data_IF_626757031677
#
_entry.id   IF_626757031677
#
_cell.length_a   1.000
_cell.length_b   1.000
_cell.length_c   1.000
_cell.angle_alpha   90.00
_cell.angle_beta   90.00
_cell.angle_gamma   90.00
#
_symmetry.space_group_name_H-M   'P 1'
#
loop_
_entity.id
_entity.type
_entity.pdbx_description
1 polymer ?
#
# COMPACT_ATOMS: atom_id res chain seq x y z
N UNK A 1 0.00 -6.48 -1.58
CA UNK A 1 0.63 -6.49 -2.74
C UNK A 1 1.70 -7.28 -2.84
N UNK A 2 2.46 -7.04 -2.03
CA UNK A 2 3.96 -8.29 -2.53
C UNK A 2 4.08 -9.39 -2.83
N UNK A 3 2.59 -10.21 -1.93
CA UNK A 3 2.69 -11.65 -1.85
C UNK A 3 1.88 -11.54 -3.24
N UNK A 4 0.89 -11.02 -3.76
CA UNK A 4 0.62 -10.69 -4.73
C UNK A 4 1.34 -11.13 -6.30
N UNK A 5 2.25 -10.15 -5.88
CA UNK A 5 3.34 -9.82 -6.82
C UNK A 5 4.39 -11.55 -7.00
N UNK A 6 4.72 -11.83 -5.75
CA UNK A 6 5.56 -13.15 -5.81
C UNK A 6 5.24 -13.81 -6.29
N UNK A 7 3.67 -14.54 -5.95
CA UNK A 7 3.07 -15.63 -6.40
C UNK A 7 2.84 -15.35 -7.76
N UNK A 8 2.36 -14.75 -8.66
CA UNK A 8 2.01 -14.15 -9.65
C UNK A 8 3.37 -14.26 -10.66
N UNK A 9 4.32 -13.81 -10.17
CA UNK A 9 5.47 -13.97 -10.98
C UNK A 9 5.89 -15.19 -10.78
N UNK A 10 5.96 -16.10 -9.68
CA UNK A 10 6.19 -16.90 -9.98
C UNK A 10 5.07 -18.29 -10.45
N UNK A 11 4.12 -18.15 -10.35
CA UNK A 11 3.19 -18.95 -11.61
C UNK A 11 3.08 -18.32 -12.86
N UNK A 12 3.70 -17.41 -13.26
CA UNK A 12 3.96 -16.73 -14.50
C UNK A 12 5.32 -17.47 -15.15
N UNK A 13 6.40 -18.06 -14.35
CA UNK A 13 7.49 -18.25 -15.00
C UNK A 13 7.38 -19.84 -14.90
N UNK A 14 6.66 -20.49 -13.97
CA UNK A 14 6.43 -21.47 -14.18
C UNK A 14 6.95 -22.60 -13.09
N UNK A 15 7.06 -21.58 -11.67
CA UNK A 15 7.35 -22.46 -10.40
C UNK A 15 6.45 -23.19 -9.55
N UNK A 16 4.74 -22.76 -10.21
CA UNK A 16 3.87 -23.59 -9.56
C UNK A 16 2.97 -24.63 -10.33
N UNK A 17 3.74 -25.54 -10.86
CA UNK A 17 3.08 -26.69 -11.77
C UNK A 17 3.08 -27.28 -11.16
N UNK A 18 3.85 -27.91 -10.00
CA UNK A 18 3.62 -29.03 -8.93
C UNK A 18 3.11 -29.01 -7.78
N UNK A 19 1.73 -30.02 -7.51
CA UNK A 19 1.29 -29.56 -6.13
C UNK A 19 1.99 -29.72 -4.83
N UNK A 20 3.12 -29.85 -4.94
CA UNK A 20 4.08 -29.71 -3.47
C UNK A 20 4.73 -28.41 -4.03
N UNK A 21 5.32 -28.16 -4.99
CA UNK A 21 5.79 -26.74 -4.54
C UNK A 21 5.02 -25.52 -4.62
N UNK A 22 4.01 -25.39 -5.05
CA UNK A 22 2.77 -24.67 -4.89
C UNK A 22 2.39 -25.10 -3.80
N UNK A 23 1.92 -25.71 -3.08
CA UNK A 23 1.62 -25.58 -1.53
C UNK A 23 3.08 -25.25 -0.39
N UNK A 24 3.70 -25.76 -0.70
CA UNK A 24 5.20 -24.79 -0.15
C UNK A 24 5.46 -23.62 -0.04
N UNK A 25 5.23 -23.20 -1.82
CA UNK A 25 5.05 -21.43 -1.94
C UNK A 25 4.02 -20.56 -0.86
N UNK A 26 2.63 -21.35 -1.19
CA UNK A 26 1.58 -20.94 -0.58
C UNK A 26 2.37 -20.62 0.57
N UNK A 27 2.35 -21.79 1.61
CA UNK A 27 2.32 -22.14 3.03
C UNK A 27 3.57 -20.78 3.78
N UNK A 28 4.46 -21.07 3.34
CA UNK A 28 5.83 -19.95 3.28
C UNK A 28 5.46 -18.78 3.02
N UNK A 29 4.67 -18.31 2.09
CA UNK A 29 4.76 -16.88 1.46
C UNK A 29 3.35 -16.39 2.56
N UNK A 30 2.35 -17.13 3.03
CA UNK A 30 1.38 -17.19 4.34
C UNK A 30 2.33 -16.76 5.65
N UNK A 31 3.05 -17.63 5.77
CA UNK A 31 3.59 -17.68 6.83
C UNK A 31 4.82 -16.02 6.74
N UNK A 32 5.34 -16.07 6.40
CA UNK A 32 6.00 -14.68 5.87
C UNK A 32 5.17 -13.32 5.89
N UNK A 33 3.75 -13.13 5.39
CA UNK A 33 3.26 -12.00 5.39
C UNK A 33 2.52 -11.66 6.73
N UNK A 34 2.30 -13.13 7.57
CA UNK A 34 2.12 -13.09 8.82
C UNK A 34 3.13 -12.49 9.60
N UNK A 35 4.31 -12.76 9.73
CA UNK A 35 5.45 -12.70 10.39
C UNK A 35 5.66 -10.98 10.04
N UNK A 36 5.80 -10.68 8.73
CA UNK A 36 5.61 -9.07 8.43
C UNK A 36 4.15 -8.43 9.08
N UNK A 37 3.57 -8.72 9.12
CA UNK A 37 2.02 -7.94 9.21
C UNK A 37 1.93 -7.96 10.54
N UNK A 38 2.46 -8.67 11.68
CA UNK A 38 2.31 -8.45 13.16
C UNK A 38 3.41 -7.43 13.67
N UNK A 39 4.82 -7.67 12.91
CA UNK A 39 5.55 -6.93 13.22
C UNK A 39 5.39 -5.44 12.84
N UNK A 40 5.25 -5.65 11.47
CA UNK A 40 4.77 -3.79 11.03
C UNK A 40 3.83 -3.34 11.76
N UNK A 41 2.43 -4.27 12.25
CA UNK A 41 1.14 -3.35 13.03
C UNK A 41 1.76 -3.30 14.13
N UNK A 42 2.97 -3.94 14.63
CA UNK A 42 3.76 -3.69 16.39
C UNK A 42 4.23 -2.10 15.70
N UNK A 43 4.73 -2.08 14.89
CA UNK A 43 5.70 -0.70 14.58
C UNK A 43 5.02 0.37 14.38
N UNK A 44 3.99 0.23 13.49
CA UNK A 44 3.34 1.17 13.46
C UNK A 44 2.31 1.76 14.62
N UNK A 45 2.07 1.23 15.24
CA UNK A 45 1.17 1.63 16.68
C UNK A 45 2.24 2.15 17.65
N UNK A 46 3.64 1.89 17.52
CA UNK A 46 4.73 2.45 18.06
C UNK A 46 4.76 3.83 17.39
N UNK A 47 5.18 3.83 16.39
CA UNK A 47 5.33 5.29 15.45
C UNK A 47 4.46 5.53 15.59
N UNK A 48 2.77 5.85 15.44
CA UNK A 48 1.78 6.09 15.65
C UNK A 48 1.63 7.25 17.33
N UNK A 49 2.14 6.25 18.66
CA UNK A 49 2.27 6.39 19.79
C UNK A 49 3.09 7.72 19.76
N UNK A 50 4.43 7.53 19.34
CA UNK A 50 5.28 8.44 19.50
C UNK A 50 4.97 9.69 18.23
N UNK A 51 4.48 9.75 17.37
CA UNK A 51 3.75 10.46 16.13
C UNK A 51 2.87 11.82 17.31
N UNK A 52 1.97 11.12 17.91
CA UNK A 52 0.83 11.42 18.91
C UNK A 52 1.15 12.02 19.99
N UNK A 53 2.49 11.63 20.71
CA UNK A 53 2.62 12.30 22.11
C UNK A 53 3.47 13.42 21.68
N UNK A 54 4.24 13.84 20.33
CA UNK A 54 5.02 14.42 20.25
C UNK A 54 4.16 16.69 20.13
N UNK A 55 2.92 16.30 19.81
CA UNK A 55 2.34 17.58 19.42
C UNK A 55 1.42 17.63 21.04
N UNK A 56 0.74 16.76 21.34
CA UNK A 56 -0.04 17.02 22.17
C UNK A 56 0.39 16.65 23.61
N UNK A 57 1.74 15.91 24.21
CA UNK A 57 2.44 15.73 25.32
C UNK A 57 1.72 15.26 25.80
N UNK A 58 0.28 14.62 25.74
CA UNK A 58 -0.74 13.47 27.01
C UNK A 58 0.18 12.40 26.71
N UNK A 59 0.48 11.29 27.35
CA UNK A 59 0.68 9.60 27.29
C UNK A 59 -0.48 9.26 28.08
N UNK A 60 -1.20 8.51 27.53
CA UNK A 60 -2.32 7.81 28.01
C UNK A 60 -1.90 6.30 27.60
N UNK A 61 -1.37 5.66 28.28
CA UNK A 61 -0.96 3.98 28.37
C UNK A 61 -1.95 3.42 28.13
N UNK A 62 -2.88 3.11 28.62
CA UNK A 62 -4.30 2.29 28.11
C UNK A 62 -4.07 3.05 27.04
N UNK A 63 -4.44 3.90 26.03
CA UNK A 63 -4.64 3.79 24.74
C UNK A 63 -3.48 3.83 23.82
N UNK A 64 -2.80 3.74 24.30
CA UNK A 64 -1.45 3.32 23.35
C UNK A 64 -1.08 1.16 23.26
N UNK A 65 -1.62 0.79 24.54
CA UNK A 65 -2.01 -0.79 24.65
C UNK A 65 -3.06 -0.60 23.64
N UNK A 66 -4.16 -0.14 23.32
CA UNK A 66 -5.25 -0.54 22.77
C UNK A 66 -4.93 -0.46 21.52
N UNK A 67 -4.29 0.92 21.30
CA UNK A 67 -4.02 1.57 19.58
C UNK A 67 -2.87 0.07 19.26
N UNK A 68 -2.10 -0.57 19.78
CA UNK A 68 -0.98 -1.52 19.94
C UNK A 68 -1.94 -2.78 19.38
N UNK A 69 -2.86 -3.15 19.94
CA UNK A 69 -3.78 -4.30 20.14
C UNK A 69 -4.58 -4.18 18.67
N UNK A 70 -5.67 -3.25 18.36
CA UNK A 70 -5.95 -2.92 17.18
C UNK A 70 -4.95 -3.22 15.71
N UNK A 71 -3.77 -2.13 16.16
CA UNK A 71 -2.76 -2.54 14.72
C UNK A 71 -2.74 -3.50 14.62
N UNK A 72 -1.86 -4.77 15.25
CA UNK A 72 -0.90 -5.93 15.18
C UNK A 72 -2.59 -6.77 14.70
N UNK A 73 -4.21 -6.79 15.74
CA UNK A 73 -4.43 -7.71 15.54
C UNK A 73 -5.37 -7.86 13.98
N UNK A 74 -5.89 -5.96 13.63
CA UNK A 74 -6.00 -6.30 12.24
C UNK A 74 -5.22 -6.40 11.30
N UNK A 75 -3.49 -6.04 11.30
CA UNK A 75 -2.57 -6.17 10.37
C UNK A 75 -2.21 -7.91 9.98
N UNK A 76 -2.34 -8.74 11.16
CA UNK A 76 -2.68 -10.12 11.07
C UNK A 76 -3.73 -10.65 10.36
N UNK A 77 -5.06 -10.02 10.66
CA UNK A 77 -6.56 -10.42 10.31
C UNK A 77 -6.94 -10.11 8.62
N UNK A 78 -6.28 -9.01 8.46
CA UNK A 78 -6.77 -8.54 7.34
C UNK A 78 -5.74 -9.05 6.06
N UNK A 79 -4.26 -9.40 6.62
CA UNK A 79 -3.40 -9.98 5.79
C UNK A 79 -3.44 -11.93 5.61
N UNK A 80 -3.96 -12.46 6.71
CA UNK A 80 -4.52 -13.57 6.87
C UNK A 80 -5.65 -13.63 5.20
N UNK A 81 -6.56 -12.94 5.46
CA UNK A 81 -8.11 -12.50 4.98
C UNK A 81 -7.59 -12.32 3.25
N UNK A 82 -6.85 -11.35 3.20
CA UNK A 82 -6.10 -10.56 1.92
C UNK A 82 -5.48 -11.61 1.14
N UNK A 83 -4.47 -12.61 1.73
CA UNK A 83 -3.23 -13.49 1.73
C UNK A 83 -4.55 -14.83 0.94
N UNK A 84 -5.14 -15.39 1.95
CA UNK A 84 -6.40 -16.06 1.05
C UNK A 84 -6.86 -15.98 -0.30
N UNK A 85 -7.73 -14.73 -0.27
CA UNK A 85 -8.52 -14.71 -1.17
C UNK A 85 -7.13 -14.16 -2.55
N UNK A 86 -5.93 -14.20 -2.55
CA UNK A 86 -5.07 -13.80 -3.63
C UNK A 86 -4.64 -14.90 -3.61
N UNK A 87 -5.05 -16.02 -3.02
CA UNK A 87 -3.96 -17.16 -3.38
C UNK A 87 -5.30 -17.88 -3.88
N UNK A 88 -6.24 -17.73 -3.88
CA UNK A 88 -7.87 -18.33 -4.55
C UNK A 88 -7.43 -17.29 -6.11
N UNK A 89 -7.62 -16.16 -6.18
CA UNK A 89 -7.32 -15.70 -7.32
C UNK A 89 -6.16 -16.08 -8.46
N UNK A 90 -4.64 -16.56 -7.33
CA UNK A 90 -3.74 -16.70 -8.85
C UNK A 90 -3.81 -17.90 -9.31
N UNK A 91 -4.50 -18.84 -8.62
CA UNK A 91 -5.02 -20.42 -9.24
C UNK A 91 -6.03 -20.04 -9.69
N UNK A 92 -7.36 -19.47 -9.80
CA UNK A 92 -7.71 -19.52 -10.44
C UNK A 92 -7.62 -18.53 -12.29
N UNK A 93 -6.92 -17.60 -11.82
CA UNK A 93 -6.22 -16.96 -12.87
C UNK A 93 -5.77 -17.71 -13.89
N UNK A 94 -4.80 -18.64 -13.49
CA UNK A 94 -3.78 -19.76 -14.01
C UNK A 94 -4.54 -21.10 -14.69
N UNK A 95 -5.87 -21.43 -14.14
CA UNK A 95 -6.43 -22.27 -14.69
C UNK A 95 -7.82 -22.09 -15.89
N UNK A 96 -7.68 -20.56 -15.87
CA UNK A 96 -8.50 -19.49 -17.24
C UNK A 96 -7.44 -19.02 -17.87
N UNK A 97 -6.24 -19.34 -17.77
CA UNK A 97 -5.37 -19.36 -19.00
C UNK A 97 -4.98 -17.19 -19.15
N UNK A 98 -5.79 -16.90 -18.29
CA UNK A 98 -5.26 -15.21 -17.73
C UNK A 98 -4.00 -14.77 -16.87
N UNK A 99 -3.40 -14.16 -17.18
CA UNK A 99 -1.63 -13.62 -16.64
C UNK A 99 -2.69 -13.21 -15.07
N UNK A 100 -1.96 -13.42 -14.16
CA UNK A 100 -2.63 -13.18 -12.61
C UNK A 100 -2.06 -12.18 -12.90
N UNK A 101 -0.57 -11.04 -12.77
CA UNK A 101 -0.68 -10.03 -12.88
C UNK A 101 -2.01 -8.80 -12.94
N UNK A 102 -2.55 -9.69 -14.06
CA UNK A 102 -3.62 -8.60 -14.05
C UNK A 102 -4.98 -8.15 -13.57
N UNK A 103 -5.05 -9.70 -12.98
CA UNK A 103 -6.06 -9.88 -12.08
C UNK A 103 -5.81 -9.31 -10.29
N UNK A 104 -4.87 -10.55 -9.72
CA UNK A 104 -4.31 -10.61 -8.98
C UNK A 104 -3.59 -9.13 -8.06
N UNK A 105 -2.73 -8.93 -9.07
CA UNK A 105 -2.56 -7.16 -7.94
C UNK A 105 -3.39 -6.54 -8.00
N UNK A 106 -4.37 -5.92 -9.46
CA UNK A 106 -5.27 -4.93 -8.75
C UNK A 106 -6.44 -5.17 -7.88
N UNK A 107 -6.52 -6.65 -7.64
CA UNK A 107 -7.39 -6.93 -6.25
C UNK A 107 -7.07 -6.46 -5.07
N UNK A 108 -5.47 -7.35 -4.86
CA UNK A 108 -4.69 -7.08 -3.76
C UNK A 108 -5.13 -5.84 -3.19
N UNK A 109 -4.65 -4.82 -3.92
CA UNK A 109 -4.63 -3.67 -3.77
C UNK A 109 -6.37 -2.32 -3.60
N UNK A 110 -7.44 -3.34 -4.60
CA UNK A 110 -8.49 -2.50 -4.11
C UNK A 110 -9.44 -3.26 -2.81
N UNK A 111 -8.86 -4.47 -2.63
CA UNK A 111 -9.49 -5.40 -1.02
C UNK A 111 -8.56 -4.68 -0.27
N UNK A 112 -7.19 -4.68 -0.24
CA UNK A 112 -6.57 -4.41 0.87
C UNK A 112 -6.53 -2.95 1.29
N UNK A 113 -6.81 -1.91 1.10
CA UNK A 113 -7.10 -0.72 1.91
C UNK A 113 -8.88 -0.75 2.30
N UNK A 114 -9.69 -1.32 1.82
CA UNK A 114 -10.86 -1.42 2.15
C UNK A 114 -11.01 -2.52 3.46
N UNK A 115 -10.23 -3.61 3.30
CA UNK A 115 -10.86 -4.99 4.55
C UNK A 115 -9.80 -4.38 5.86
N UNK A 116 -8.47 -3.52 5.03
CA UNK A 116 -7.56 -3.35 6.33
C UNK A 116 -8.34 -1.96 7.75
N UNK A 117 -9.12 -0.95 6.43
CA UNK A 117 -9.90 -0.14 7.37
C UNK A 117 -10.96 -0.73 7.96
N UNK A 118 -11.63 -1.27 7.69
CA UNK A 118 -13.20 -1.85 7.85
C UNK A 118 -12.68 -2.74 9.21
N UNK A 119 -12.21 -3.45 9.20
CA UNK A 119 -10.99 -4.11 10.05
C UNK A 119 -10.90 -3.33 11.12
N UNK A 120 -9.90 -2.32 10.80
CA UNK A 120 -9.09 -1.49 12.12
C UNK A 120 -10.46 -0.65 12.80
N UNK A 121 -11.52 0.00 12.23
CA UNK A 121 -12.58 0.67 12.50
C UNK A 121 -13.26 -0.06 13.79
N UNK A 122 -13.68 -1.76 13.05
CA UNK A 122 -14.88 -2.36 13.92
C UNK A 122 -13.67 -2.90 14.81
N UNK A 123 -12.56 -3.76 15.07
CA UNK A 123 -11.83 -3.84 15.97
C UNK A 123 -11.43 -3.15 17.06
N UNK A 124 -11.16 -1.69 16.69
CA UNK A 124 -10.70 -0.21 17.66
C UNK A 124 -11.72 -0.41 18.17
N UNK A 125 -13.23 -0.34 17.92
CA UNK A 125 -14.15 0.30 18.32
C UNK A 125 -14.65 -1.40 19.27
N UNK A 126 -14.52 -2.14 18.98
CA UNK A 126 -14.63 -3.42 19.81
C UNK A 126 -13.68 -3.31 20.85
N UNK A 127 -12.80 -3.54 21.02
CA UNK A 127 -11.52 -3.37 22.10
C UNK A 127 -11.68 -1.93 22.69
N UNK A 128 -12.23 -1.38 22.25
CA UNK A 128 -12.18 0.50 23.08
C UNK A 128 -13.75 0.22 24.07
N UNK A 129 -14.31 -0.30 23.66
CA UNK A 129 -15.83 -0.94 24.39
C UNK A 129 -15.57 -1.72 25.66
N UNK A 130 -14.75 -3.16 25.15
CA UNK A 130 -14.39 -3.82 26.58
C UNK A 130 -13.39 -3.24 27.03
N UNK A 131 -12.45 -2.03 26.69
CA UNK A 131 -11.19 -1.79 27.66
C UNK A 131 -12.03 -1.01 28.62
N UNK A 132 -13.24 -0.18 28.89
CA UNK A 132 -13.94 0.71 29.50
C UNK A 132 -14.75 -0.82 30.59
N UNK A 133 -14.25 -1.85 30.60
CA UNK A 133 -14.73 -2.90 31.46
C UNK A 133 -13.89 -3.82 31.85
N UNK A 134 -12.88 -3.83 30.95
CA UNK A 134 -12.11 -4.78 31.41
C UNK A 134 -10.50 -4.03 30.57
N UNK A 135 -10.10 -3.50 31.54
CA UNK A 135 -8.12 -2.68 31.29
C UNK A 135 -7.25 -3.67 30.68
N UNK A 136 -7.56 -5.20 30.86
CA UNK A 136 -6.46 -6.39 30.43
C UNK A 136 -7.17 -7.11 28.52
N UNK A 137 -7.89 -6.53 28.78
CA UNK A 137 -8.42 -7.11 27.54
C UNK A 137 -7.52 -7.18 26.46
N UNK A 138 -6.62 -6.10 26.11
CA UNK A 138 -5.99 -5.17 25.15
C UNK A 138 -4.63 -5.56 25.38
N UNK A 139 -4.14 -5.60 26.41
CA UNK A 139 -2.67 -6.48 26.84
C UNK A 139 -2.79 -8.13 26.37
N UNK A 140 -4.44 -8.73 26.71
CA UNK A 140 -4.06 -10.00 26.37
C UNK A 140 -4.07 -10.44 24.56
N UNK A 141 -4.78 -9.62 24.30
CA UNK A 141 -4.81 -9.80 22.28
C UNK A 141 -3.67 -9.35 22.19
N UNK A 142 -2.52 -8.42 22.77
CA UNK A 142 -1.72 -8.10 21.99
C UNK A 142 -0.60 -9.08 22.58
N UNK A 143 -0.74 -9.47 23.51
CA UNK A 143 0.31 -11.19 23.86
C UNK A 143 -0.01 -12.53 23.07
N UNK A 144 -0.96 -12.58 22.50
CA UNK A 144 -1.56 -13.60 21.84
C UNK A 144 -1.11 -13.50 20.26
N UNK A 145 -0.96 -11.96 19.25
CA UNK A 145 -0.63 -12.21 18.46
C UNK A 145 0.97 -12.21 18.51
N UNK A 146 1.58 -11.51 19.47
CA UNK A 146 3.05 -12.07 19.59
C UNK A 146 3.52 -13.22 20.37
N UNK A 147 3.16 -14.20 20.90
CA UNK A 147 3.09 -15.22 21.03
C UNK A 147 3.24 -16.29 19.51
N UNK A 148 2.02 -16.09 18.57
CA UNK A 148 2.36 -16.47 17.13
C UNK A 148 2.95 -16.10 16.48
N UNK A 149 4.08 -15.08 16.78
CA UNK A 149 5.07 -14.67 15.92
C UNK A 149 5.96 -15.49 15.72
N UNK A 150 6.42 -16.74 16.61
CA UNK A 150 7.69 -17.33 16.58
C UNK A 150 7.03 -18.85 15.87
N UNK A 151 6.02 -19.27 15.98
CA UNK A 151 5.47 -20.07 14.81
C UNK A 151 5.44 -20.18 13.39
N UNK A 152 5.23 -18.77 13.39
CA UNK A 152 4.70 -18.41 11.51
C UNK A 152 6.87 -18.02 11.26
N UNK A 153 7.35 -17.55 11.73
CA UNK A 153 8.56 -17.14 11.55
C UNK A 153 9.50 -18.69 11.94
N UNK A 154 9.01 -19.97 12.37
CA UNK A 154 9.79 -21.04 12.30
C UNK A 154 9.11 -21.52 10.91
N UNK A 155 7.99 -21.58 10.53
CA UNK A 155 7.23 -22.10 9.55
C UNK A 155 8.03 -21.02 8.24
N UNK A 156 7.94 -19.84 8.01
CA UNK A 156 8.83 -18.76 6.73
C UNK A 156 10.24 -19.41 7.08
N UNK A 157 10.71 -19.35 7.89
CA UNK A 157 12.31 -19.52 7.65
C UNK A 157 12.82 -21.31 7.24
N UNK A 158 11.80 -21.93 7.57
CA UNK A 158 12.06 -23.50 6.69
C UNK A 158 11.73 -23.43 5.32
N UNK A 159 11.30 -22.60 5.04
CA UNK A 159 10.95 -22.86 3.33
C UNK A 159 11.96 -21.87 2.89
N UNK A 160 13.04 -22.97 1.65
CA UNK A 160 13.78 -21.87 1.29
C UNK A 160 13.56 -20.77 0.50
N UNK A 161 12.62 -20.49 -0.21
CA UNK A 161 11.74 -19.22 -1.13
C UNK A 161 11.44 -18.21 -0.27
N UNK A 162 11.23 -18.27 0.92
CA UNK A 162 11.11 -16.67 1.83
C UNK A 162 12.07 -16.96 2.85
N UNK A 163 13.05 -17.72 3.30
CA UNK A 163 14.00 -17.84 4.04
C UNK A 163 15.13 -16.34 3.83
N UNK A 164 15.29 -16.07 2.42
CA UNK A 164 15.80 -15.50 1.76
C UNK A 164 15.19 -13.88 2.34
N UNK A 165 13.76 -13.74 1.55
CA UNK A 165 13.14 -12.31 2.01
C UNK A 165 12.98 -12.45 3.69
N UNK A 166 12.88 -12.82 4.38
CA UNK A 166 12.95 -13.03 5.53
C UNK A 166 14.39 -12.52 6.48
N UNK A 167 15.46 -12.65 5.40
CA UNK A 167 17.00 -11.68 5.57
C UNK A 167 16.98 -10.48 5.09
N UNK A 168 16.46 -10.53 4.23
CA UNK A 168 16.48 -9.16 3.54
C UNK A 168 15.31 -8.30 3.35
N UNK A 169 13.82 -8.40 3.41
CA UNK A 169 12.98 -7.86 3.28
C UNK A 169 12.40 -6.54 4.52
N UNK A 170 13.32 -6.76 5.33
CA UNK A 170 12.69 -5.62 6.61
C UNK A 170 13.51 -4.50 6.04
N UNK A 171 13.99 -4.18 5.66
CA UNK A 171 14.43 -2.85 4.73
C UNK A 171 13.83 -1.87 4.20
N UNK A 172 13.09 -2.43 3.24
CA UNK A 172 11.77 -1.80 2.37
C UNK A 172 10.12 -1.62 3.55
N UNK A 173 10.01 -2.87 3.89
CA UNK A 173 9.03 -2.61 4.87
C UNK A 173 9.26 -1.44 5.72
N UNK A 174 10.31 -1.42 6.29
CA UNK A 174 10.66 -0.72 7.65
C UNK A 174 10.99 1.06 7.29
N UNK A 175 11.41 1.16 6.20
CA UNK A 175 11.75 2.24 5.26
C UNK A 175 10.40 2.84 4.16
N UNK A 176 9.78 2.25 4.04
CA UNK A 176 8.06 2.61 3.31
C UNK A 176 7.12 2.80 4.97
N UNK A 177 7.42 2.19 6.02
CA UNK A 177 6.32 2.92 7.10
C UNK A 177 7.18 3.66 7.08
N UNK A 178 8.20 4.46 7.63
CA UNK A 178 9.33 5.62 8.36
C UNK A 178 8.58 6.54 6.93
N UNK A 179 8.37 6.01 5.68
CA UNK A 179 7.93 7.75 4.63
C UNK A 179 6.57 7.65 4.82
N UNK A 180 5.89 6.44 4.78
CA UNK A 180 4.21 6.67 4.55
C UNK A 180 3.80 7.07 6.20
N UNK A 181 4.67 7.40 7.22
CA UNK A 181 4.85 7.99 8.29
C UNK A 181 4.80 9.41 8.59
N UNK A 182 5.37 10.12 7.59
CA UNK A 182 5.34 11.84 7.42
C UNK A 182 4.51 12.17 6.64
N UNK A 183 3.51 11.18 5.99
CA UNK A 183 2.76 11.50 5.04
C UNK A 183 1.13 11.72 5.88
N UNK A 184 1.27 10.51 6.80
CA UNK A 184 0.11 10.12 8.09
C UNK A 184 0.67 11.81 8.56
N UNK A 185 2.10 12.21 8.84
CA UNK A 185 1.59 13.58 9.95
C UNK A 185 1.61 14.65 8.98
N UNK A 186 1.75 14.55 7.82
CA UNK A 186 0.97 15.81 7.06
C UNK A 186 -0.15 15.74 7.12
N UNK A 187 -1.02 14.65 6.87
CA UNK A 187 -2.36 14.58 6.84
C UNK A 187 -2.89 14.72 8.45
N UNK A 188 -1.95 14.43 9.26
CA UNK A 188 -2.83 14.84 10.98
C UNK A 188 -2.62 16.66 11.19
N UNK A 189 -1.26 17.22 10.73
CA UNK A 189 -1.33 18.28 10.56
C UNK A 189 -2.39 18.93 9.91
N UNK A 190 -2.84 18.56 9.19
CA UNK A 190 -3.49 19.46 8.06
C UNK A 190 -4.99 19.21 8.46
N UNK A 191 -5.69 17.95 8.78
CA UNK A 191 -6.66 17.86 9.92
C UNK A 191 -6.83 18.60 11.02
N UNK A 192 -6.18 18.85 11.37
CA UNK A 192 -6.10 19.28 12.85
C UNK A 192 -6.68 20.80 12.33
N UNK A 193 -6.72 21.45 11.37
CA UNK A 193 -6.70 22.87 11.22
C UNK A 193 -8.44 22.73 11.02
N UNK A 194 -9.81 23.44 11.46
CA UNK A 194 -10.77 23.26 10.88
C UNK A 194 -11.23 23.94 9.08
N UNK A 195 -10.67 24.48 8.76
CA UNK A 195 -10.80 24.76 7.63
C UNK A 195 -10.22 23.82 6.40
N UNK A 196 -9.15 22.81 6.98
CA UNK A 196 -9.17 21.53 6.03
C UNK A 196 -9.18 20.59 6.51
N UNK A 197 -10.62 19.96 7.27
CA UNK A 197 -10.96 18.91 8.02
C UNK A 197 -11.02 17.84 6.86
N UNK A 198 -11.92 18.26 6.24
CA UNK A 198 -12.13 17.93 4.70
C UNK A 198 -11.53 16.80 3.73
N UNK A 199 -9.67 16.97 3.86
CA UNK A 199 -8.86 16.66 3.38
C UNK A 199 -9.03 15.10 3.56
N UNK A 200 -9.02 14.79 4.40
CA UNK A 200 -9.37 13.46 5.72
C UNK A 200 -10.03 11.98 4.39
N UNK A 201 -11.25 12.59 4.38
CA UNK A 201 -12.25 12.06 2.74
C UNK A 201 -11.74 11.68 1.97
N UNK A 202 -10.48 12.74 1.17
CA UNK A 202 -10.07 12.44 -0.29
C UNK A 202 -8.98 11.22 -0.12
N UNK A 203 -7.97 11.59 1.08
CA UNK A 203 -6.49 11.25 1.12
C UNK A 203 -6.70 9.36 0.77
N UNK A 204 -7.31 8.73 1.44
CA UNK A 204 -7.55 7.39 1.14
C UNK A 204 -7.83 7.10 -0.21
N UNK A 205 -8.52 8.10 -1.28
CA UNK A 205 -9.02 7.84 -2.62
C UNK A 205 -7.39 8.12 -3.55
N UNK A 206 -6.74 9.50 -3.38
CA UNK A 206 -5.70 9.90 -4.17
C UNK A 206 -4.10 8.93 -3.29
N UNK A 207 -3.68 8.50 -2.18
CA UNK A 207 -3.06 7.44 -1.81
C UNK A 207 -3.54 6.14 -2.52
N UNK A 208 -5.08 5.60 -2.65
CA UNK A 208 -5.10 4.32 -3.33
C UNK A 208 -5.03 4.61 -4.37
N UNK A 209 -5.35 5.70 -5.15
CA UNK A 209 -5.30 5.08 -6.77
C UNK A 209 -3.89 5.38 -7.15
N UNK A 210 -2.98 6.29 -6.43
CA UNK A 210 -2.00 6.21 -7.18
C UNK A 210 -0.80 5.13 -6.85
N UNK A 211 -0.79 4.80 -5.56
CA UNK A 211 0.23 3.44 -4.81
C UNK A 211 -0.52 2.57 -5.26
N UNK A 212 -1.65 2.01 -5.73
CA UNK A 212 -2.38 1.00 -6.49
C UNK A 212 -1.51 0.50 -7.79
N UNK A 213 -2.12 1.88 -8.53
CA UNK A 213 -1.86 1.81 -9.79
C UNK A 213 -0.32 1.39 -10.27
N UNK A 214 0.67 2.05 -9.66
CA UNK A 214 2.13 1.76 -9.35
C UNK A 214 2.10 0.85 -8.89
N UNK A 215 1.61 -0.13 -8.11
CA UNK A 215 2.43 -1.25 -7.71
C UNK A 215 1.85 -1.95 -8.59
N UNK A 216 0.74 -2.35 -9.48
CA UNK A 216 0.37 -3.05 -10.54
C UNK A 216 1.44 -3.01 -11.76
N UNK A 217 1.88 -1.46 -11.86
CA UNK A 217 2.87 -1.48 -12.54
C UNK A 217 4.46 -2.20 -12.71
N UNK A 218 4.77 -1.78 -11.18
CA UNK A 218 5.85 -2.51 -10.70
C UNK A 218 5.91 -4.31 -10.68
N UNK A 219 5.01 -4.28 -10.12
CA UNK A 219 4.65 -5.81 -10.78
C UNK A 219 4.92 -6.34 -11.97
N UNK A 220 4.22 -5.83 -12.93
CA UNK A 220 4.30 -5.85 -14.27
C UNK A 220 5.64 -6.14 -15.34
N UNK A 221 6.59 -4.84 -14.72
CA UNK A 221 7.78 -4.49 -15.09
C UNK A 221 8.64 -6.10 -14.13
N UNK A 222 8.73 -6.06 -13.24
CA UNK A 222 9.27 -7.25 -12.73
C UNK A 222 9.12 -8.39 -12.98
N UNK A 223 7.76 -9.02 -13.11
CA UNK A 223 7.26 -10.28 -14.16
C UNK A 223 7.98 -10.46 -15.27
N UNK A 224 8.11 -9.56 -16.41
CA UNK A 224 8.58 -9.19 -17.69
C UNK A 224 10.14 -9.29 -17.45
N UNK A 225 11.20 -9.38 -16.75
CA UNK A 225 12.34 -9.11 -16.60
C UNK A 225 12.28 -10.83 -15.75
N UNK A 226 11.62 -11.08 -14.97
CA UNK A 226 12.05 -12.63 -14.22
C UNK A 226 11.99 -13.41 -15.69
N UNK A 227 11.01 -12.84 -16.62
CA UNK A 227 10.39 -13.85 -18.04
C UNK A 227 11.78 -14.32 -18.57
N UNK A 228 12.65 -12.94 -18.43
CA UNK A 228 14.17 -12.66 -19.56
C UNK A 228 15.26 -13.13 -18.81
N UNK A 229 15.48 -13.27 -17.39
CA UNK A 229 16.83 -13.76 -16.97
C UNK A 229 16.50 -13.34 -15.01
N UNK A 230 17.84 -13.26 -14.41
CA UNK A 230 17.34 -13.57 -13.03
C UNK A 230 18.00 -12.36 -12.67
N UNK A 231 17.46 -11.91 -11.46
CA UNK A 231 18.25 -10.26 -11.00
C UNK A 231 19.77 -10.28 -11.07
N UNK A 232 20.08 -9.37 -12.07
CA UNK A 232 21.44 -8.77 -11.89
C UNK A 232 22.07 -9.89 -13.63
N UNK A 233 21.02 -10.51 -14.12
CA UNK A 233 21.69 -10.60 -15.50
C UNK A 233 21.79 -9.38 -16.37
N UNK A 234 22.69 -9.43 -17.43
CA UNK A 234 22.59 -8.44 -18.25
C UNK A 234 22.30 -8.67 -19.36
N UNK A 235 20.73 -8.44 -19.55
CA UNK A 235 19.36 -8.79 -20.21
C UNK A 235 19.67 -7.55 -21.02
N UNK A 236 20.42 -8.21 -22.58
CA UNK A 236 21.00 -7.27 -23.14
C UNK A 236 19.45 -5.70 -24.59
N UNK A 237 18.74 -5.87 -23.13
CA UNK A 237 17.77 -4.90 -23.38
C UNK A 237 18.52 -3.45 -22.85
N UNK A 238 19.52 -2.78 -23.43
CA UNK A 238 20.42 -1.43 -22.94
C UNK A 238 20.33 -1.40 -21.72
N UNK A 239 20.61 -1.47 -20.86
CA UNK A 239 20.26 -1.18 -19.32
C UNK A 239 20.66 0.19 -19.25
N UNK A 240 20.33 0.93 -19.56
CA UNK A 240 20.36 2.44 -19.23
C UNK A 240 19.67 2.71 -17.94
N UNK A 241 20.37 3.00 -16.80
CA UNK A 241 20.38 3.12 -15.72
C UNK A 241 19.58 4.07 -15.19
N UNK A 242 19.19 4.72 -16.23
CA UNK A 242 18.34 6.10 -16.32
C UNK A 242 17.01 6.27 -17.82
N UNK A 243 16.07 5.55 -17.95
CA UNK A 243 14.83 5.73 -18.91
C UNK A 243 14.53 7.58 -18.73
N UNK A 244 14.74 8.02 -20.01
CA UNK A 244 14.19 9.35 -19.85
C UNK A 244 12.16 9.22 -19.69
N UNK A 245 11.95 10.41 -18.86
CA UNK A 245 10.08 10.41 -19.11
C UNK A 245 9.64 10.08 -20.29
N UNK A 246 10.30 10.43 -21.45
CA UNK A 246 9.92 10.18 -23.03
C UNK A 246 9.68 9.21 -23.20
N UNK A 247 10.63 8.41 -23.35
CA UNK A 247 10.75 6.90 -23.03
C UNK A 247 9.83 5.95 -22.40
N UNK A 248 9.70 6.45 -20.94
CA UNK A 248 8.65 5.50 -19.73
C UNK A 248 7.27 5.68 -20.41
N UNK A 249 6.75 7.17 -21.33
CA UNK A 249 5.59 7.41 -21.53
C UNK A 249 5.34 7.03 -22.90
N UNK A 250 6.12 7.44 -23.86
CA UNK A 250 5.84 7.72 -25.77
C UNK A 250 6.70 6.47 -25.86
N UNK A 251 7.23 5.17 -25.20
CA UNK A 251 8.07 4.17 -25.79
C UNK A 251 6.49 3.75 -26.53
N UNK A 252 7.14 2.47 -27.85
CA UNK A 252 6.09 1.86 -28.30
C UNK A 252 6.30 0.33 -27.52
N UNK A 253 6.80 0.01 -26.70
CA UNK A 253 7.15 -1.13 -25.29
C UNK A 253 6.21 -1.19 -24.58
N UNK A 254 5.68 -2.15 -24.25
CA UNK A 254 4.73 -3.01 -23.79
C UNK A 254 4.38 -2.44 -22.07
N UNK A 255 5.38 -1.90 -21.46
CA UNK A 255 5.49 -1.60 -20.80
C UNK A 255 5.01 0.56 -20.66
N UNK A 256 5.86 0.64 -21.72
CA UNK A 256 5.07 2.17 -22.24
C UNK A 256 3.50 2.23 -22.34
N UNK A 257 3.32 1.60 -22.94
CA UNK A 257 1.90 1.26 -23.16
C UNK A 257 0.93 1.08 -21.94
N UNK A 258 1.69 0.14 -21.44
CA UNK A 258 0.87 -0.41 -19.78
C UNK A 258 0.78 1.45 -18.76
N UNK A 259 1.77 2.04 -18.48
CA UNK A 259 2.04 2.85 -18.12
C UNK A 259 1.02 4.55 -18.91
N UNK A 260 0.36 4.27 -19.97
CA UNK A 260 -0.16 5.47 -20.62
C UNK A 260 -1.63 4.93 -20.33
N UNK A 261 -1.98 3.54 -20.44
CA UNK A 261 -3.23 2.82 -19.98
C UNK A 261 -3.91 3.39 -18.70
N UNK A 262 -2.78 2.98 -17.18
CA UNK A 262 -2.67 3.47 -16.00
C UNK A 262 -3.22 5.28 -16.02
N UNK A 263 -2.35 5.49 -16.28
CA UNK A 263 -1.92 7.19 -16.17
C UNK A 263 -3.52 7.73 -16.56
N UNK A 264 -4.05 7.08 -18.13
CA UNK A 264 -5.52 7.48 -18.36
C UNK A 264 -6.58 7.18 -17.68
N UNK A 265 -6.42 5.98 -17.27
CA UNK A 265 -7.46 5.72 -15.79
C UNK A 265 -7.37 6.48 -15.04
N UNK A 266 -6.63 7.33 -14.53
CA UNK A 266 -6.57 7.95 -13.52
C UNK A 266 -7.81 9.00 -13.41
N UNK A 267 -8.18 9.53 -14.14
CA UNK A 267 -9.36 10.44 -14.36
C UNK A 267 -10.47 9.99 -14.63
N UNK A 268 -11.05 8.78 -15.15
CA UNK A 268 -12.98 8.26 -14.87
C UNK A 268 -12.91 7.72 -13.72
N UNK A 269 -11.41 7.10 -12.82
CA UNK A 269 -11.38 6.80 -11.15
C UNK A 269 -11.57 7.49 -10.56
N UNK A 270 -10.92 8.89 -10.59
CA UNK A 270 -11.14 10.15 -9.58
C UNK A 270 -12.34 10.63 -9.93
N UNK A 271 -12.77 10.86 -10.51
CA UNK A 271 -14.17 11.18 -11.48
C UNK A 271 -15.03 10.38 -10.81
N UNK A 272 -14.75 9.26 -10.26
CA UNK A 272 -16.20 8.09 -10.23
C UNK A 272 -16.06 8.14 -8.30
N UNK A 273 -14.84 8.18 -7.49
CA UNK A 273 -14.73 8.45 -6.61
C UNK A 273 -15.37 9.63 -6.21
N UNK A 274 -15.18 11.01 -6.72
CA UNK A 274 -15.28 12.54 -6.42
C UNK A 274 -17.09 12.28 -6.26
N UNK A 275 -18.04 11.65 -7.32
CA UNK A 275 -19.14 11.90 -7.39
C UNK A 275 -19.59 10.48 -5.81
N UNK A 276 -18.80 9.35 -6.12
CA UNK A 276 -19.16 8.56 -4.73
C UNK A 276 -19.63 9.49 -3.48
N UNK A 277 -18.04 10.46 -3.46
CA UNK A 277 -18.24 11.29 -1.71
C UNK A 277 -19.43 12.27 -1.98
N UNK A 278 -19.66 12.76 -2.94
CA UNK A 278 -20.73 13.53 -3.23
C UNK A 278 -22.28 13.25 -3.03
N UNK A 279 -22.25 11.93 -3.06
CA UNK A 279 -23.62 10.89 -3.14
C UNK A 279 -23.65 10.76 -1.95
N UNK A 280 -23.08 9.92 -1.17
CA UNK A 280 -22.87 9.63 0.23
C UNK A 280 -22.73 10.65 1.53
N UNK A 281 -22.92 12.27 0.86
CA UNK A 281 -22.78 13.60 1.62
C UNK A 281 -21.34 13.27 2.74
N UNK A 282 -20.29 12.67 2.16
CA UNK A 282 -19.54 11.48 3.05
C UNK A 282 -18.13 12.90 3.42
N UNK A 283 -18.58 14.24 3.52
CA UNK A 283 -17.13 15.47 3.80
C UNK A 283 -17.78 16.90 3.68
N UNK A 284 -17.86 17.60 4.62
CA UNK A 284 -18.03 19.14 4.94
C UNK A 284 -17.64 19.87 3.94
N UNK A 285 -17.40 19.68 2.79
CA UNK A 285 -16.67 20.06 1.83
C UNK A 285 -17.70 19.93 0.65
N UNK A 286 -17.57 21.39 0.33
CA UNK A 286 -18.63 21.74 -1.24
C UNK A 286 -17.90 21.42 -2.82
N UNK A 287 -18.14 20.38 -3.35
CA UNK A 287 -17.53 20.10 -4.34
C UNK A 287 -17.66 21.42 -5.50
N UNK A 288 -16.70 22.17 -5.37
CA UNK A 288 -16.81 23.30 -5.90
C UNK A 288 -15.85 22.52 -7.53
N UNK A 289 -16.05 23.11 -8.58
CA UNK A 289 -15.32 23.35 -10.12
C UNK A 289 -13.73 23.20 -9.92
N UNK A 290 -13.55 24.43 -8.74
CA UNK A 290 -12.25 24.83 -8.61
C UNK A 290 -11.54 23.52 -7.84
N UNK A 291 -12.09 23.16 -7.22
CA UNK A 291 -11.42 22.16 -5.80
C UNK A 291 -11.16 20.64 -7.06
N UNK A 292 -12.19 20.26 -7.47
CA UNK A 292 -12.15 19.73 -8.94
C UNK A 292 -11.03 19.35 -9.12
N UNK A 293 -10.92 21.39 -10.13
CA UNK A 293 -9.42 21.03 -11.07
C UNK A 293 -8.15 20.90 -10.32
N UNK A 294 -7.82 21.61 -9.27
CA UNK A 294 -6.88 21.60 -8.24
C UNK A 294 -6.07 20.23 -7.49
N UNK A 295 -7.38 19.18 -7.72
CA UNK A 295 -7.69 18.12 -6.86
C UNK A 295 -7.42 17.03 -8.10
N UNK A 296 -7.60 16.74 -9.77
CA UNK A 296 -7.31 16.41 -10.69
C UNK A 296 -5.85 16.60 -10.80
N UNK A 297 -5.25 18.15 -10.97
CA UNK A 297 -4.24 18.18 -10.95
C UNK A 297 -2.92 17.25 -9.91
N UNK A 298 -3.50 17.52 -8.83
CA UNK A 298 -2.55 17.12 -7.81
C UNK A 298 -2.33 15.05 -7.99
N UNK A 299 -3.42 14.55 -8.55
CA UNK A 299 -3.66 13.29 -8.64
C UNK A 299 -2.89 12.69 -9.81
N UNK A 300 -3.04 13.75 -11.26
CA UNK A 300 -2.38 13.06 -12.60
C UNK A 300 -1.00 13.48 -12.02
N UNK A 301 -0.67 14.12 -11.54
CA UNK A 301 1.18 14.74 -11.23
C UNK A 301 1.58 13.59 -10.17
N UNK A 302 0.97 12.96 -9.17
CA UNK A 302 1.46 12.17 -8.04
C UNK A 302 1.72 10.98 -9.11
N UNK A 303 0.49 10.31 -9.84
CA UNK A 303 0.55 9.13 -10.94
C UNK A 303 1.69 9.46 -11.75
N UNK A 304 1.91 10.41 -12.41
CA UNK A 304 2.92 10.64 -13.40
C UNK A 304 3.97 10.57 -12.83
N UNK A 305 4.41 10.88 -11.30
CA UNK A 305 6.22 10.74 -10.86
C UNK A 305 5.94 9.49 -10.48
N UNK A 306 5.13 8.92 -9.99
CA UNK A 306 4.95 7.32 -9.59
C UNK A 306 5.40 6.05 -10.58
N UNK A 307 4.68 6.71 -11.72
CA UNK A 307 5.06 5.64 -12.75
C UNK A 307 6.09 5.89 -13.28
N UNK A 308 6.66 6.91 -13.49
CA UNK A 308 8.70 6.75 -13.64
C UNK A 308 9.10 6.77 -12.70
N UNK A 309 9.10 7.26 -11.54
CA UNK A 309 10.17 6.35 -10.37
C UNK A 309 10.17 4.88 -10.36
N UNK A 310 8.07 4.16 -10.81
CA UNK A 310 8.37 2.61 -10.56
C UNK A 310 9.41 2.00 -11.93
N UNK A 311 9.27 2.36 -13.10
CA UNK A 311 9.98 2.44 -14.30
C UNK A 311 11.37 2.26 -14.28
N UNK A 312 11.86 3.14 -13.56
CA UNK A 312 13.34 3.54 -13.61
C UNK A 312 14.07 2.69 -12.03
N UNK A 313 13.36 2.74 -10.88
CA UNK A 313 13.67 1.60 -9.55
C UNK A 313 13.32 0.65 -9.61
N UNK A 314 12.32 0.00 -10.68
CA UNK A 314 12.19 -1.68 -10.92
C UNK A 314 13.54 -2.18 -12.04
N UNK A 315 14.05 -1.24 -12.97
CA UNK A 315 15.35 -1.58 -13.78
C UNK A 315 16.68 -1.27 -12.79
N UNK A 316 16.60 -0.19 -12.15
CA UNK A 316 17.82 -0.40 -10.93
C UNK A 316 18.31 -1.39 -9.90
N UNK A 317 16.79 -1.58 -9.58
CA UNK A 317 17.35 -2.68 -8.22
C UNK A 317 17.11 -3.94 -9.27
N UNK A 318 17.00 -4.16 -10.42
CA UNK A 318 17.38 -5.61 -11.12
C UNK A 318 18.93 -5.23 -11.49
N UNK A 319 19.72 -4.69 -12.01
CA UNK A 319 20.58 -4.09 -12.05
C UNK A 319 21.40 -3.94 -11.15
N UNK A 320 21.22 -4.25 -9.72
CA UNK A 320 21.99 -4.77 -8.44
C UNK A 320 21.62 -5.68 -8.02
N UNK A 321 21.11 -6.71 -8.87
CA UNK A 321 20.71 -8.27 -8.27
C UNK A 321 19.74 -8.23 -7.48
N UNK A 322 18.98 -7.51 -6.89
CA UNK A 322 17.80 -7.02 -6.55
C UNK A 322 16.28 -7.41 -7.16
N UNK A 323 15.84 -8.37 -6.24
CA UNK A 323 14.33 -8.80 -6.82
C UNK A 323 13.14 -7.82 -6.65
N UNK A 324 12.78 -7.19 -7.85
CA UNK A 324 12.12 -5.95 -8.12
C UNK A 324 10.68 -6.33 -6.49
N UNK A 325 10.16 -7.28 -6.77
CA UNK A 325 8.58 -8.23 -6.07
C UNK A 325 8.97 -8.01 -4.96
N UNK A 326 10.17 -8.24 -4.31
CA UNK A 326 10.51 -8.08 -3.04
C UNK A 326 10.56 -6.35 -2.30
N UNK A 327 11.49 -5.44 -3.29
CA UNK A 327 11.83 -4.41 -2.93
C UNK A 327 10.65 -3.30 -2.89
N UNK A 328 10.39 -3.09 -4.60
CA UNK A 328 9.77 -2.15 -5.52
C UNK A 328 8.43 -1.66 -5.18
N UNK A 329 7.22 -2.49 -5.00
CA UNK A 329 6.19 -1.90 -4.18
C UNK A 329 6.00 -1.30 -2.75
N UNK A 330 6.73 -1.93 -2.04
CA UNK A 330 6.75 -0.90 -0.42
C UNK A 330 7.12 0.61 -0.68
N UNK A 331 8.48 0.93 -1.40
CA UNK A 331 8.80 2.05 -1.96
C UNK A 331 7.93 2.76 -2.24
N UNK A 332 7.47 2.44 -3.41
CA UNK A 332 6.23 2.91 -4.54
C UNK A 332 5.07 3.24 -3.53
N UNK A 333 4.64 2.79 -2.86
CA UNK A 333 3.69 2.42 -2.59
C UNK A 333 3.26 3.52 -1.46
N UNK A 334 4.45 3.58 -0.36
CA UNK A 334 4.87 4.66 0.29
C UNK A 334 5.09 6.23 0.23
N UNK A 335 5.65 6.59 -1.15
CA UNK A 335 5.98 7.17 -1.65
C UNK A 335 5.07 8.20 -2.66
N UNK A 336 3.81 7.03 -2.89
CA UNK A 336 2.63 7.68 -3.18
C UNK A 336 1.97 8.25 -2.29
N UNK A 337 1.87 7.27 -0.80
CA UNK A 337 1.35 8.38 0.34
C UNK A 337 1.97 9.57 0.60
N UNK A 338 2.82 9.50 0.77
CA UNK A 338 3.61 10.86 0.93
C UNK A 338 3.49 12.31 -0.34
N UNK A 339 3.43 11.73 -1.48
CA UNK A 339 3.40 12.74 -2.52
C UNK A 339 1.36 13.09 -2.89
N UNK A 340 0.89 11.84 -2.19
CA UNK A 340 -0.60 12.02 -2.49
C UNK A 340 -1.05 13.13 -1.50
N UNK A 341 -0.81 12.90 -0.28
CA UNK A 341 -1.29 13.34 0.88
C UNK A 341 -0.50 15.05 0.71
N UNK A 342 0.87 15.24 0.59
CA UNK A 342 1.25 16.93 0.18
C UNK A 342 0.76 17.23 -1.05
N UNK A 343 0.63 16.68 -1.77
CA UNK A 343 0.57 17.24 -2.76
C UNK A 343 -1.27 17.94 -2.28
N UNK A 344 -2.08 16.61 -1.83
CA UNK A 344 -3.17 17.75 -1.77
C UNK A 344 -3.61 18.33 -0.56
N UNK A 345 -2.65 18.44 0.50
CA UNK A 345 -2.57 19.69 0.79
C UNK A 345 -2.03 20.89 0.36
N UNK A 346 -1.28 20.61 -0.35
CA UNK A 346 -0.94 21.87 -1.07
C UNK A 346 -2.36 22.36 -1.64
N UNK A 347 -2.85 21.71 -2.15
CA UNK A 347 -4.28 22.01 -3.23
C UNK A 347 -5.66 22.55 -2.29
N UNK A 348 -5.44 21.72 -0.97
CA UNK A 348 -6.45 22.65 0.14
C UNK A 348 -5.82 23.82 0.69
N UNK A 349 -4.75 24.11 0.61
CA UNK A 349 -4.10 25.21 1.29
C UNK A 349 -3.74 26.63 0.31
N UNK A 350 -3.55 26.22 -1.38
CA UNK A 350 -3.77 27.14 -2.24
C UNK A 350 -5.45 27.59 -2.70
N UNK A 351 -6.03 26.94 -2.69
CA UNK A 351 -7.64 27.11 -2.38
C UNK A 351 -7.98 28.13 -1.40
N UNK A 352 -7.71 27.92 0.14
CA UNK A 352 -8.17 28.69 0.72
C UNK A 352 -7.41 29.89 0.50
N UNK A 353 -6.29 30.34 0.03
CA UNK A 353 -5.27 31.25 -0.69
C UNK A 353 -6.33 31.90 -1.46
N UNK A 354 -6.62 31.33 -2.50
CA UNK A 354 -7.76 32.14 -3.47
C UNK A 354 -8.77 32.67 -3.07
N UNK A 355 -9.36 31.88 -1.89
CA UNK A 355 -10.59 32.48 -1.90
C UNK A 355 -11.57 31.63 -1.91
N UNK A 356 -12.03 30.32 -2.53
CA UNK A 356 -12.77 29.44 -2.39
C UNK A 356 -12.81 29.08 -0.85
N UNK A 357 -13.15 30.07 -0.25
CA UNK A 357 -13.35 30.17 1.00
C UNK A 357 -14.60 29.14 1.38
N UNK A 358 -14.60 27.86 1.70
CA UNK A 358 -15.86 26.85 1.69
C UNK A 358 -16.37 27.40 2.89
N UNK A 359 -17.43 27.94 2.21
CA UNK A 359 -18.42 29.12 3.04
C UNK A 359 -19.22 28.69 4.42
N UNK A 360 -19.16 27.35 4.50
CA UNK A 360 -19.48 26.66 4.98
C UNK A 360 -18.47 25.81 6.57
N UNK A 361 -17.74 26.20 6.78
CA UNK A 361 -17.28 25.60 7.76
C UNK A 361 -16.91 27.10 8.96
N UNK A 362 -18.83 26.92 9.64
CA UNK A 362 -18.72 27.79 10.45
C UNK A 362 -20.67 28.32 10.71
N UNK A 363 -21.21 27.22 10.60
CA UNK A 363 -22.78 27.23 11.50
C UNK A 363 -22.72 25.99 12.09
#
# INVERSE_FOLDING_TARGET
MTLASRLSTAANIGQMETSKEKWTMIVGNMALIQVQATVVGFLASIAAVIFGWIPDGHFLMEHAVLLCASSVSTAFIASLILGLVMIGVILGSKKLGINPDNVATPIAASLGDLVTLALLSGISWGLYKEMKINAFVNLIVCLLFIALLPVWFIIARKNPTTRQVLATGWEPVIIAMAISSIGGLILDKTVSDPNFAGIAVFTPVINGVGGNLVAVQASRISTYLHMMGSPGDDIGLGSRKCPSPCRTFFSSDVNSRSSRVLFLLVVPGHLVFLYTINSMKGGHTTMTLIFMVFYMLAALLQVLVLLYIADWMVHWMWSRGMDPDNFSIPYLTALGDLLGTGLLALSFHVLWLIGDRDSDVGD
#
